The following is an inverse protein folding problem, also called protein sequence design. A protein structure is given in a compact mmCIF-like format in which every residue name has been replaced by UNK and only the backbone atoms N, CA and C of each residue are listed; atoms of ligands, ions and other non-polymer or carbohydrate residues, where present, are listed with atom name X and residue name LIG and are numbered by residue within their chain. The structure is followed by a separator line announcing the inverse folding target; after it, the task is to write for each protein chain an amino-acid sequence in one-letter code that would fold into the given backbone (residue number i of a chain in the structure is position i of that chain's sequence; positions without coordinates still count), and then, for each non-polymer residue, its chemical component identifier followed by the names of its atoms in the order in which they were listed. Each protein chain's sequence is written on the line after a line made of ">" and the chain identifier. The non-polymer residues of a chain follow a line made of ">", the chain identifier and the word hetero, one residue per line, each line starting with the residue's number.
data_IF_948196800864
#
_entry.id   IF_948196800864
#
_cell.length_a   1.000
_cell.length_b   1.000
_cell.length_c   1.000
_cell.angle_alpha   90.00
_cell.angle_beta   90.00
_cell.angle_gamma   90.00
#
_symmetry.space_group_name_H-M   'P 1'
#
loop_
_entity.id
_entity.type
_entity.pdbx_description
1 polymer ?
#
# COMPACT_ATOMS: atom_id res chain seq x y z
N UNK A 1 -5.25 -30.88 -22.70
CA UNK A 1 -5.44 -28.80 -22.31
C UNK A 1 -4.72 -28.56 -21.15
N UNK A 2 -4.70 -29.71 -20.00
CA UNK A 2 -3.96 -29.52 -18.76
C UNK A 2 -2.48 -28.64 -18.73
N UNK A 3 -1.47 -29.06 -19.68
CA UNK A 3 -0.30 -28.78 -19.56
C UNK A 3 0.18 -27.31 -20.02
N UNK A 4 -0.72 -26.63 -20.68
CA UNK A 4 -0.28 -25.40 -21.40
C UNK A 4 -0.98 -24.30 -20.26
N UNK A 5 -2.39 -24.87 -19.51
CA UNK A 5 -2.75 -24.23 -18.35
C UNK A 5 -1.54 -24.33 -17.31
N UNK A 6 -1.06 -24.85 -17.04
CA UNK A 6 -0.16 -25.20 -15.94
C UNK A 6 1.17 -24.76 -16.54
N UNK A 7 1.79 -24.10 -17.63
CA UNK A 7 2.94 -23.04 -18.00
C UNK A 7 2.59 -22.30 -17.86
N UNK A 8 0.93 -21.96 -18.42
CA UNK A 8 0.46 -20.44 -18.00
C UNK A 8 0.82 -19.81 -16.24
N UNK A 9 -0.34 -20.23 -15.47
CA UNK A 9 -0.31 -20.66 -14.13
C UNK A 9 0.87 -20.24 -14.00
N UNK A 10 2.41 -20.72 -14.03
CA UNK A 10 3.32 -20.78 -13.50
C UNK A 10 4.34 -19.68 -13.71
N UNK A 11 3.90 -19.01 -15.07
CA UNK A 11 4.70 -17.78 -15.33
C UNK A 11 3.79 -16.24 -15.10
N UNK A 12 2.29 -16.97 -15.10
CA UNK A 12 2.00 -15.62 -14.23
C UNK A 12 2.29 -15.79 -12.60
N UNK A 13 2.41 -16.71 -11.85
CA UNK A 13 2.84 -16.59 -10.09
C UNK A 13 4.13 -16.07 -10.85
N UNK A 14 5.42 -16.55 -11.68
CA UNK A 14 6.47 -16.05 -11.43
C UNK A 14 6.68 -14.56 -11.81
N UNK A 15 5.78 -14.25 -12.75
CA UNK A 15 5.73 -12.52 -12.99
C UNK A 15 5.36 -11.91 -11.48
N UNK A 16 3.88 -12.20 -10.97
CA UNK A 16 3.46 -11.82 -9.68
C UNK A 16 4.39 -11.78 -8.89
N UNK A 17 5.56 -12.67 -8.35
CA UNK A 17 6.27 -13.13 -7.07
C UNK A 17 7.66 -12.24 -7.73
N UNK A 18 7.96 -11.83 -9.22
CA UNK A 18 8.99 -10.68 -9.51
C UNK A 18 8.95 -9.60 -9.25
N UNK A 19 6.83 -9.08 -9.26
CA UNK A 19 6.40 -7.45 -9.83
C UNK A 19 6.60 -6.95 -7.99
N UNK A 20 6.22 -8.48 -6.68
CA UNK A 20 6.17 -8.25 -5.51
C UNK A 20 7.54 -8.06 -4.96
N UNK A 21 8.44 -8.62 -5.29
CA UNK A 21 9.82 -8.69 -5.06
C UNK A 21 10.38 -7.31 -5.16
N UNK A 22 10.27 -6.60 -6.69
CA UNK A 22 10.87 -5.10 -7.24
C UNK A 22 9.85 -4.37 -6.20
N UNK A 23 8.28 -4.35 -6.22
CA UNK A 23 7.06 -3.57 -5.35
C UNK A 23 7.92 -3.35 -3.93
N UNK A 24 8.29 -4.38 -3.38
CA UNK A 24 8.54 -4.52 -1.89
C UNK A 24 9.57 -3.56 -1.42
N UNK A 25 10.68 -4.06 -2.47
CA UNK A 25 12.21 -3.52 -2.16
C UNK A 25 12.07 -2.04 -2.78
N UNK A 26 11.73 -1.40 -3.29
CA UNK A 26 11.28 0.02 -4.21
C UNK A 26 10.12 0.82 -3.25
N UNK A 27 9.51 0.47 -2.10
CA UNK A 27 8.22 1.10 -1.64
C UNK A 27 9.24 2.43 -0.96
N UNK A 28 10.51 1.98 -0.07
CA UNK A 28 11.13 3.59 0.48
C UNK A 28 12.09 4.03 -0.26
N UNK A 29 11.94 4.19 -1.69
CA UNK A 29 13.10 4.46 -2.36
C UNK A 29 13.48 5.74 -3.08
N UNK A 30 12.12 6.65 -2.80
CA UNK A 30 12.29 8.08 -2.88
C UNK A 30 11.18 8.58 -1.96
N UNK A 31 11.33 9.81 -1.27
CA UNK A 31 10.00 10.44 -0.62
C UNK A 31 8.75 10.77 -1.13
N UNK A 32 7.35 11.07 -1.01
CA UNK A 32 6.50 10.97 -1.09
C UNK A 32 5.48 11.89 -1.69
N UNK A 33 5.57 11.47 -2.96
CA UNK A 33 5.13 12.32 -3.82
C UNK A 33 3.53 13.45 -3.39
N UNK A 34 3.61 14.46 -3.88
CA UNK A 34 2.08 15.24 -3.52
C UNK A 34 1.11 14.66 -3.22
N UNK A 35 0.29 13.78 -3.64
CA UNK A 35 -0.64 12.90 -3.38
C UNK A 35 -0.54 12.03 -2.21
N UNK A 36 0.80 11.33 -2.41
CA UNK A 36 1.22 10.33 -1.50
C UNK A 36 1.36 10.98 -0.19
N UNK A 37 2.06 11.98 0.01
CA UNK A 37 2.16 12.65 1.38
C UNK A 37 1.15 13.31 2.00
N UNK A 38 -0.05 13.90 1.19
CA UNK A 38 -1.14 14.17 1.62
C UNK A 38 -1.84 13.34 2.19
N UNK A 39 -1.99 11.91 1.67
CA UNK A 39 -2.68 10.50 2.12
C UNK A 39 -2.54 10.33 3.63
N UNK A 40 -0.59 9.96 3.49
CA UNK A 40 0.07 9.67 4.44
C UNK A 40 0.28 10.48 5.79
N UNK A 41 0.06 12.06 5.76
CA UNK A 41 -0.42 12.79 7.32
C UNK A 41 -1.71 12.63 7.24
N UNK A 42 -2.83 12.49 6.47
CA UNK A 42 -4.25 11.95 7.08
C UNK A 42 -4.28 10.28 7.74
N UNK A 43 -3.43 9.64 7.10
CA UNK A 43 -3.27 8.04 7.45
C UNK A 43 -2.81 8.24 8.70
N UNK A 44 -1.53 9.20 9.47
CA UNK A 44 -0.77 9.28 10.84
C UNK A 44 -2.01 9.81 11.65
N UNK A 45 -2.47 11.10 10.81
CA UNK A 45 -3.62 11.78 11.96
C UNK A 45 -4.74 10.80 12.56
N UNK A 46 -5.39 9.84 11.59
CA UNK A 46 -6.31 8.93 11.87
C UNK A 46 -5.89 7.94 12.47
N UNK A 47 -4.48 7.13 13.00
CA UNK A 47 -3.88 6.36 13.48
C UNK A 47 -3.99 6.66 14.67
N UNK A 48 -3.28 8.18 14.87
CA UNK A 48 -3.79 8.53 16.30
C UNK A 48 -4.77 8.76 16.97
N UNK A 49 -5.53 9.64 16.34
CA UNK A 49 -6.78 10.22 16.58
C UNK A 49 -7.71 8.91 17.27
N UNK A 50 -7.96 7.98 16.29
CA UNK A 50 -9.21 7.05 15.45
C UNK A 50 -10.17 8.19 14.89
N UNK A 51 -10.59 9.16 14.29
CA UNK A 51 -11.26 10.54 13.62
C UNK A 51 -11.26 10.18 12.53
N UNK A 52 -11.88 9.39 11.77
CA UNK A 52 -12.00 9.86 10.39
C UNK A 52 -12.74 10.81 10.03
N UNK A 53 -12.36 12.08 8.99
CA UNK A 53 -13.33 13.49 8.70
C UNK A 53 -13.26 13.05 6.97
N UNK A 54 -14.41 12.96 6.37
CA UNK A 54 -14.25 12.89 4.86
C UNK A 54 -14.07 14.32 4.82
N UNK A 55 -12.86 14.00 3.62
CA UNK A 55 -12.43 15.58 2.93
C UNK A 55 -12.54 15.08 1.18
N UNK A 56 -12.84 15.92 0.44
CA UNK A 56 -12.91 15.31 -0.61
C UNK A 56 -11.78 15.27 -1.44
N UNK A 57 -10.92 16.23 -0.94
CA UNK A 57 -9.35 16.11 -1.18
C UNK A 57 -8.30 15.27 -1.13
N UNK A 58 -8.90 13.94 0.02
CA UNK A 58 -8.36 12.93 0.12
C UNK A 58 -8.95 11.68 0.17
N UNK A 59 -10.05 11.26 -0.48
CA UNK A 59 -10.73 10.37 -1.05
C UNK A 59 -11.45 9.80 -0.35
N UNK A 60 -11.69 8.28 0.02
CA UNK A 60 -13.00 7.35 0.81
C UNK A 60 -12.06 7.61 1.46
N UNK A 61 -12.82 6.62 3.30
CA UNK A 61 -11.92 6.08 4.48
C UNK A 61 -10.95 4.77 4.35
N UNK A 62 -11.21 3.84 3.30
CA UNK A 62 -10.65 2.65 3.34
C UNK A 62 -9.16 2.68 3.51
N UNK A 63 -8.20 3.76 2.63
CA UNK A 63 -7.08 4.29 2.70
C UNK A 63 -6.32 4.27 3.97
N UNK A 64 -7.35 4.67 4.92
CA UNK A 64 -6.82 5.18 5.90
C UNK A 64 -7.19 4.30 7.17
N UNK A 65 -8.10 3.51 7.12
CA UNK A 65 -8.51 2.28 7.16
C UNK A 65 -7.54 1.09 7.75
N UNK A 66 -6.89 0.96 6.26
CA UNK A 66 -5.80 -0.24 6.42
C UNK A 66 -4.53 0.26 6.64
N UNK A 67 -4.72 1.70 6.60
CA UNK A 67 -3.18 2.33 6.58
C UNK A 67 -2.73 2.16 8.45
N UNK A 68 -4.14 2.59 9.04
CA UNK A 68 -3.60 2.24 10.56
C UNK A 68 -3.47 1.21 11.21
N UNK A 69 -4.02 0.20 10.20
CA UNK A 69 -3.62 -1.59 10.80
C UNK A 69 -2.08 -1.47 10.24
N UNK A 70 -1.77 -1.37 9.27
CA UNK A 70 -0.28 -1.18 8.83
C UNK A 70 0.69 -0.65 9.95
N UNK A 71 0.10 0.64 10.15
CA UNK A 71 1.07 1.09 10.76
C UNK A 71 1.07 0.51 12.44
N UNK A 72 -0.11 0.51 12.82
CA UNK A 72 -0.20 -0.27 14.25
C UNK A 72 0.44 -1.52 14.44
N UNK A 73 1.03 -2.14 13.43
CA UNK A 73 1.66 -3.80 13.26
C UNK A 73 3.33 -3.35 13.01
N UNK A 74 3.51 -2.34 11.92
CA UNK A 74 4.82 -1.98 11.37
C UNK A 74 6.08 -1.00 12.08
N UNK A 75 4.65 0.08 12.38
CA UNK A 75 5.00 1.63 13.17
C UNK A 75 4.98 2.40 11.93
N UNK A 76 5.17 3.76 11.80
CA UNK A 76 5.24 4.61 11.19
C UNK A 76 6.37 4.95 9.94
N UNK A 77 6.49 4.49 8.64
CA UNK A 77 7.92 4.82 8.09
C UNK A 77 7.49 5.43 6.79
N UNK A 78 7.96 5.70 5.95
CA UNK A 78 8.00 6.48 4.17
C UNK A 78 7.57 4.93 3.33
N UNK A 79 8.05 3.68 3.79
CA UNK A 79 7.21 2.19 3.04
C UNK A 79 5.90 2.57 3.88
N UNK A 80 5.79 2.83 4.82
CA UNK A 80 4.13 2.18 5.49
C UNK A 80 3.56 3.40 5.01
N UNK A 81 3.39 4.75 5.65
CA UNK A 81 2.45 5.86 6.00
C UNK A 81 2.22 7.16 4.72
#
# INVERSE_FOLDING_TARGET
>A
MSERRDRTVLAVAGVTLLALVVRFVALDARPFHWSEGRVGYWALRFAETGVYDYRPVAGGPLVFVAARWAIGLFGASDAIA
#
